data_IF_530997591713
#
_entry.id   IF_530997591713
#
_cell.length_a   1.000
_cell.length_b   1.000
_cell.length_c   1.000
_cell.angle_alpha   90.00
_cell.angle_beta   90.00
_cell.angle_gamma   90.00
#
_symmetry.space_group_name_H-M   'P 1'
#
loop_
_entity.id
_entity.type
_entity.pdbx_description
1 polymer ?
#
# COMPACT_ATOMS: atom_id res chain seq x y z
N UNK A 1 6.63 13.51 25.90
CA UNK A 1 7.22 13.30 25.56
C UNK A 1 7.34 14.00 23.97
N UNK A 2 8.82 14.37 23.35
CA UNK A 2 8.71 15.20 22.09
C UNK A 2 8.70 14.50 20.55
N UNK A 3 7.81 14.85 19.77
CA UNK A 3 8.30 14.25 18.04
C UNK A 3 8.73 15.67 17.31
N UNK A 4 9.51 15.13 16.57
CA UNK A 4 9.18 15.73 15.23
C UNK A 4 9.00 15.45 14.30
N UNK A 5 7.98 15.96 13.78
CA UNK A 5 7.25 15.48 12.91
C UNK A 5 6.58 16.14 11.62
N UNK A 6 6.41 15.73 10.31
CA UNK A 6 5.48 16.84 9.14
C UNK A 6 3.93 16.91 9.03
N UNK A 7 3.76 18.39 9.85
CA UNK A 7 2.61 18.39 9.65
C UNK A 7 1.46 19.06 8.57
N UNK A 8 0.45 19.06 8.04
CA UNK A 8 -0.31 19.23 7.18
C UNK A 8 -1.08 20.78 7.72
N UNK A 9 -1.23 21.60 7.45
CA UNK A 9 -1.92 22.78 7.93
C UNK A 9 -2.92 23.39 6.87
N UNK A 10 -2.94 22.91 5.61
CA UNK A 10 -3.53 23.75 4.58
C UNK A 10 -2.87 22.98 2.76
N UNK A 11 -3.58 23.68 2.11
CA UNK A 11 -3.21 23.46 0.68
C UNK A 11 -1.87 23.51 0.21
N UNK A 12 -1.07 22.42 0.48
CA UNK A 12 0.71 22.21 -0.18
C UNK A 12 1.42 23.08 0.66
N UNK A 13 0.79 23.07 2.52
CA UNK A 13 1.22 23.87 3.63
C UNK A 13 1.66 22.72 4.62
N UNK A 14 2.84 21.82 4.24
CA UNK A 14 3.87 21.08 4.82
C UNK A 14 4.42 21.85 5.77
N UNK A 15 4.61 21.64 7.20
CA UNK A 15 5.70 22.14 8.31
C UNK A 15 6.42 20.78 8.79
N UNK A 16 7.55 21.04 8.90
CA UNK A 16 8.49 19.94 9.77
C UNK A 16 8.31 20.66 10.92
N UNK A 17 8.23 20.07 12.08
CA UNK A 17 8.01 20.52 13.03
C UNK A 17 8.53 19.79 14.65
N UNK A 18 8.98 20.46 15.63
CA UNK A 18 9.24 19.73 17.04
C UNK A 18 8.30 19.86 17.89
N UNK A 19 7.39 19.18 18.46
CA UNK A 19 6.19 19.75 19.40
C UNK A 19 6.12 18.24 20.21
N UNK A 20 5.18 18.77 21.78
CA UNK A 20 5.23 17.95 22.61
C UNK A 20 4.28 16.72 22.59
N UNK A 21 4.04 15.72 22.53
CA UNK A 21 2.50 14.65 22.22
C UNK A 21 2.27 15.16 23.75
N UNK A 22 0.41 15.15 23.88
CA UNK A 22 0.07 14.68 24.93
C UNK A 22 0.35 13.13 26.22
N UNK A 23 0.43 13.69 27.04
CA UNK A 23 0.33 12.49 28.45
C UNK A 23 -0.11 11.63 27.72
N UNK A 24 0.37 9.75 27.41
CA UNK A 24 -0.04 9.16 27.00
C UNK A 24 -1.55 8.49 28.11
N UNK A 25 -2.49 8.24 27.48
CA UNK A 25 -3.56 7.33 28.71
C UNK A 25 -3.37 6.31 29.04
N UNK A 26 -4.21 5.14 29.76
CA UNK A 26 -4.57 3.89 29.87
C UNK A 26 -4.58 3.18 28.71
N UNK A 27 -5.46 3.75 27.88
CA UNK A 27 -6.22 2.71 26.62
C UNK A 27 -5.14 3.28 25.28
N UNK A 28 -4.05 4.05 25.35
CA UNK A 28 -2.92 4.72 24.41
C UNK A 28 -1.69 3.84 24.37
N UNK A 29 -1.16 3.78 23.26
CA UNK A 29 0.38 2.99 23.47
C UNK A 29 1.22 4.38 22.72
N UNK A 30 2.36 4.54 23.15
CA UNK A 30 3.05 5.28 22.64
C UNK A 30 4.75 4.68 21.81
N UNK A 31 4.63 5.07 20.58
CA UNK A 31 5.78 4.29 19.71
C UNK A 31 6.64 5.29 19.33
N UNK A 32 8.02 4.48 18.67
CA UNK A 32 9.12 5.45 18.31
C UNK A 32 8.71 4.86 16.53
N UNK A 33 8.49 5.72 15.59
CA UNK A 33 8.61 5.32 14.21
C UNK A 33 10.17 5.32 13.72
N UNK A 34 10.26 3.94 12.96
CA UNK A 34 11.57 3.54 12.39
C UNK A 34 11.23 4.17 10.54
N UNK A 35 10.57 3.44 9.74
CA UNK A 35 10.18 3.70 8.75
C UNK A 35 8.81 4.15 7.96
N UNK A 36 9.16 4.97 7.39
CA UNK A 36 7.50 5.24 6.51
C UNK A 36 7.93 5.18 4.95
N UNK A 37 6.95 4.72 4.23
CA UNK A 37 7.42 5.27 2.87
C UNK A 37 6.39 6.13 2.21
N UNK A 38 6.93 6.74 1.15
CA UNK A 38 6.09 7.99 0.92
C UNK A 38 5.22 7.69 -0.39
N UNK A 39 3.69 7.90 -0.09
CA UNK A 39 2.92 7.27 -1.29
C UNK A 39 2.38 8.73 -2.17
N UNK A 40 1.62 8.41 -3.21
CA UNK A 40 1.67 9.76 -4.16
C UNK A 40 0.13 10.25 -3.94
N UNK A 41 -0.29 9.09 -2.68
CA UNK A 41 -1.89 9.69 -1.96
C UNK A 41 -1.57 10.84 -0.88
N UNK A 42 -0.38 10.90 -0.20
CA UNK A 42 0.25 12.01 0.35
C UNK A 42 0.12 13.33 -0.12
N UNK A 43 0.91 13.21 -1.75
CA UNK A 43 0.85 14.27 -2.48
C UNK A 43 -0.42 14.80 -2.59
N UNK A 44 -1.19 13.59 -2.98
CA UNK A 44 -2.96 14.26 -3.11
C UNK A 44 -3.52 15.31 -2.11
N UNK A 45 -3.22 14.60 -0.89
CA UNK A 45 -3.80 15.08 -0.37
C UNK A 45 -3.21 16.72 0.48
N UNK A 46 -2.02 16.56 0.23
CA UNK A 46 -1.34 17.48 0.06
C UNK A 46 -1.88 18.96 -0.92
N UNK A 47 -1.93 18.47 -1.50
CA UNK A 47 -2.63 19.80 -2.70
C UNK A 47 -4.00 19.98 -2.83
N UNK A 48 -5.21 19.30 -1.84
CA UNK A 48 -6.27 19.47 -2.11
C UNK A 48 -6.63 19.57 -0.90
N UNK A 49 -5.81 19.69 0.97
CA UNK A 49 -5.61 20.11 1.40
C UNK A 49 -7.33 19.78 2.76
N UNK A 50 -8.23 20.48 2.92
CA UNK A 50 -9.74 20.57 3.89
C UNK A 50 -10.57 20.16 2.92
N UNK A 51 -10.32 19.97 1.68
CA UNK A 51 -10.96 19.67 0.22
C UNK A 51 -11.03 17.71 0.02
N UNK A 52 -10.26 17.30 0.92
CA UNK A 52 -9.49 15.96 0.55
C UNK A 52 -10.63 14.98 1.65
N UNK A 53 -11.61 14.21 1.84
CA UNK A 53 -12.25 13.68 2.72
C UNK A 53 -11.72 13.30 3.51
N UNK A 54 -10.32 12.94 3.85
CA UNK A 54 -9.73 11.82 5.07
C UNK A 54 -9.02 12.86 5.67
N UNK A 55 -9.30 14.49 5.58
CA UNK A 55 -8.63 15.42 6.22
C UNK A 55 -9.64 16.56 7.08
N UNK A 56 -9.44 16.52 8.60
CA UNK A 56 -10.26 17.26 9.42
C UNK A 56 -10.46 18.66 8.87
N UNK A 57 -11.70 19.35 8.44
CA UNK A 57 -11.70 20.35 8.00
C UNK A 57 -11.49 21.87 8.44
N UNK A 58 -10.28 21.66 9.48
CA UNK A 58 -9.70 22.84 10.59
C UNK A 58 -7.94 22.29 10.71
N UNK A 59 -7.68 22.35 9.55
CA UNK A 59 -5.89 22.03 9.36
C UNK A 59 -5.35 23.28 10.14
N UNK A 60 -5.49 24.66 9.74
CA UNK A 60 -5.12 25.45 10.35
C UNK A 60 -4.83 25.88 12.06
N UNK A 61 -6.06 25.43 12.63
CA UNK A 61 -5.64 24.77 14.25
C UNK A 61 -5.78 23.57 14.73
N UNK A 62 -6.17 22.65 14.22
CA UNK A 62 -5.63 21.18 14.30
C UNK A 62 -4.95 20.38 13.30
N UNK A 63 -3.19 21.00 12.58
CA UNK A 63 -2.93 19.92 11.83
C UNK A 63 -2.73 18.45 12.64
N UNK A 64 -2.59 17.60 11.31
CA UNK A 64 -2.38 16.61 11.45
C UNK A 64 -0.75 15.82 11.09
N UNK A 65 -0.35 14.83 11.49
CA UNK A 65 0.61 14.47 11.27
C UNK A 65 0.54 13.72 9.95
N UNK A 66 1.57 13.34 9.14
CA UNK A 66 1.30 13.20 7.31
C UNK A 66 2.01 11.75 7.54
N UNK A 67 2.18 10.91 6.67
CA UNK A 67 2.23 9.22 6.49
C UNK A 67 1.23 8.21 6.95
N UNK A 68 1.32 7.20 6.31
CA UNK A 68 0.25 5.99 6.59
C UNK A 68 0.59 4.71 5.89
N UNK A 69 1.86 4.60 5.74
CA UNK A 69 2.57 3.86 5.00
C UNK A 69 4.12 3.08 6.16
N UNK A 70 3.83 3.42 7.04
CA UNK A 70 5.03 3.01 8.56
C UNK A 70 5.12 1.83 9.39
N UNK A 71 6.21 1.85 9.78
CA UNK A 71 6.68 0.54 10.88
C UNK A 71 7.82 1.60 12.13
N UNK A 72 7.39 0.77 13.30
CA UNK A 72 7.82 1.11 14.23
C UNK A 72 8.49 0.08 15.44
N UNK A 73 8.50 0.60 16.53
CA UNK A 73 8.69 0.24 17.91
C UNK A 73 8.15 0.62 19.19
N UNK A 74 7.36 -0.59 19.42
CA UNK A 74 6.43 0.16 20.85
C UNK A 74 7.46 0.61 21.69
N UNK A 75 6.96 2.12 22.56
CA UNK A 75 8.08 2.48 23.27
C UNK A 75 7.29 2.64 24.71
N UNK A 76 6.22 2.65 24.70
CA UNK A 76 5.00 2.63 26.14
C UNK A 76 3.88 2.06 25.91
N UNK A 77 3.09 1.42 26.50
CA UNK A 77 1.94 0.49 26.79
C UNK A 77 0.65 0.73 27.91
N UNK A 78 0.08 1.64 27.98
CA UNK A 78 -1.12 1.63 28.31
C UNK A 78 -1.67 0.11 29.38
N UNK A 79 -2.48 0.56 30.27
CA UNK A 79 -3.05 -0.53 31.17
C UNK A 79 -3.79 -1.52 30.52
N UNK A 80 -4.66 -1.33 29.84
CA UNK A 80 -5.84 -2.02 29.31
C UNK A 80 -4.63 -3.01 27.91
N UNK A 81 -3.69 -2.13 27.15
CA UNK A 81 -3.34 -3.04 26.25
C UNK A 81 -1.90 -4.28 26.71
N UNK A 82 -1.52 -3.98 27.76
CA UNK A 82 -0.38 -4.65 28.63
C UNK A 82 -0.44 -6.21 28.07
N UNK A 83 -2.39 -7.01 28.04
CA UNK A 83 -2.13 -8.81 27.62
C UNK A 83 -1.90 -8.65 26.10
N UNK A 84 -1.38 -7.75 25.30
CA UNK A 84 -1.61 -7.56 23.90
C UNK A 84 -0.18 -6.97 23.29
N UNK A 85 0.22 -6.21 23.99
CA UNK A 85 1.78 -5.65 23.83
C UNK A 85 2.50 -5.55 24.54
N UNK A 86 3.83 -4.97 24.39
CA UNK A 86 5.03 -4.83 25.21
C UNK A 86 5.47 -3.99 24.60
N UNK A 87 6.76 -2.73 25.87
CA UNK A 87 7.40 -2.63 25.02
C UNK A 87 8.61 -3.24 24.21
N UNK A 88 9.16 -2.79 23.11
CA UNK A 88 9.99 -3.27 22.17
C UNK A 88 9.37 -4.37 21.28
N UNK A 89 7.81 -4.61 20.97
CA UNK A 89 7.33 -5.19 20.20
C UNK A 89 7.58 -4.17 19.00
N UNK A 90 7.44 -4.79 17.61
CA UNK A 90 7.89 -4.07 16.44
C UNK A 90 6.47 -4.47 15.77
N UNK A 91 5.70 -3.02 15.26
CA UNK A 91 4.57 -3.18 14.32
C UNK A 91 4.71 -2.63 13.02
N UNK A 92 3.66 -2.70 12.25
CA UNK A 92 3.47 -1.84 10.66
C UNK A 92 1.72 -1.55 11.00
N UNK A 93 1.77 -0.14 10.44
CA UNK A 93 0.38 0.15 10.67
C UNK A 93 -0.60 0.15 9.67
N UNK A 94 -1.60 -0.65 9.67
CA UNK A 94 -3.14 -0.78 9.13
C UNK A 94 -3.84 0.73 9.17
N UNK A 95 -3.88 1.39 8.41
CA UNK A 95 -5.00 2.80 8.36
C UNK A 95 -5.68 3.33 8.62
N UNK A 96 -6.11 2.31 7.89
CA UNK A 96 -7.48 2.19 7.88
C UNK A 96 -8.31 1.56 8.75
N UNK A 97 -9.64 2.47 9.60
CA UNK A 97 -10.22 2.24 10.99
C UNK A 97 -11.61 1.55 10.79
N UNK A 98 -11.71 2.02 9.23
CA UNK A 98 -13.41 1.26 8.78
C UNK A 98 -14.30 2.40 9.26
N UNK A 99 -14.28 3.34 9.44
CA UNK A 99 -14.89 4.59 9.48
C UNK A 99 -15.86 4.99 8.54
N UNK A 100 -17.12 5.38 8.94
CA UNK A 100 -18.35 5.90 7.87
C UNK A 100 -17.39 7.47 7.27
N UNK A 101 -16.76 8.29 7.99
CA UNK A 101 -16.11 9.60 7.32
C UNK A 101 -14.33 9.14 6.81
N UNK A 102 -14.25 7.96 6.87
CA UNK A 102 -13.08 7.93 6.15
C UNK A 102 -11.83 8.21 6.69
N UNK A 103 -12.02 8.34 8.39
CA UNK A 103 -10.62 9.09 8.77
C UNK A 103 -9.68 8.00 9.09
N UNK A 104 -8.61 8.11 8.47
CA UNK A 104 -6.92 6.98 9.04
C UNK A 104 -6.03 7.72 9.36
N UNK A 105 -5.26 6.53 10.09
CA UNK A 105 -3.69 7.04 10.55
C UNK A 105 -2.93 7.93 9.41
N UNK A 106 -2.13 8.96 10.09
CA UNK A 106 -1.55 9.31 8.60
C UNK A 106 -1.61 10.22 7.89
N UNK A 107 -3.37 10.31 8.28
CA UNK A 107 -4.22 11.92 7.73
C UNK A 107 -5.07 12.25 8.01
N UNK A 108 -5.27 12.00 9.43
CA UNK A 108 -6.68 12.83 10.11
C UNK A 108 -6.58 13.05 11.23
N UNK A 109 -5.72 12.41 12.10
CA UNK A 109 -5.13 12.47 13.77
C UNK A 109 -3.98 13.41 13.82
N UNK A 110 -3.86 14.21 15.01
CA UNK A 110 -2.94 15.46 15.35
C UNK A 110 -1.73 14.48 15.71
N UNK A 111 -1.67 13.51 16.37
CA UNK A 111 -0.42 12.75 17.08
C UNK A 111 0.04 11.13 16.68
N UNK A 112 -0.43 10.57 15.73
CA UNK A 112 -0.36 9.32 15.06
C UNK A 112 -0.13 9.63 13.18
N UNK A 113 0.73 9.37 12.53
CA UNK A 113 1.59 9.20 11.54
C UNK A 113 2.95 8.92 11.29
N UNK A 114 2.96 8.50 10.16
CA UNK A 114 4.53 7.37 9.86
C UNK A 114 5.41 9.26 9.81
N UNK A 115 5.10 9.92 9.26
CA UNK A 115 6.52 11.01 9.48
C UNK A 115 6.44 12.06 10.14
N UNK A 116 6.83 11.13 11.43
CA UNK A 116 7.07 11.62 12.65
C UNK A 116 8.27 10.56 13.38
N UNK A 117 8.61 11.07 14.75
CA UNK A 117 9.73 10.60 15.15
C UNK A 117 9.45 9.68 16.46
N UNK A 118 8.34 10.18 17.14
CA UNK A 118 7.31 9.39 17.90
C UNK A 118 5.82 9.74 17.88
N UNK A 119 4.74 8.84 18.31
CA UNK A 119 3.60 8.77 18.05
C UNK A 119 2.99 8.56 19.24
N UNK A 120 1.54 8.94 19.60
CA UNK A 120 0.77 8.28 20.79
C UNK A 120 -0.78 7.81 19.66
N UNK A 121 -0.26 6.54 19.80
CA UNK A 121 -1.51 5.85 19.11
C UNK A 121 -2.84 5.74 19.81
N UNK A 122 -4.20 6.01 19.40
CA UNK A 122 -5.26 6.11 20.24
C UNK A 122 -5.97 4.87 20.38
N UNK A 123 -6.44 4.40 21.41
CA UNK A 123 -7.36 3.43 21.86
C UNK A 123 -8.29 2.72 20.24
N UNK A 124 -8.79 3.43 19.59
CA UNK A 124 -9.61 3.41 18.54
C UNK A 124 -8.79 2.45 17.70
N UNK A 125 -7.65 3.08 17.22
CA UNK A 125 -6.60 2.33 16.49
C UNK A 125 -6.34 0.66 16.67
N UNK A 126 -6.25 0.61 18.17
CA UNK A 126 -5.77 -0.71 18.61
C UNK A 126 -6.70 -1.45 18.68
N UNK A 127 -8.07 -0.90 19.34
CA UNK A 127 -9.31 -1.70 18.92
C UNK A 127 -9.71 -2.32 17.70
N UNK A 128 -8.97 -1.79 16.36
CA UNK A 128 -9.66 -1.84 15.25
C UNK A 128 -8.57 -2.59 14.40
N UNK A 129 -7.23 -2.95 15.38
CA UNK A 129 -6.33 -4.32 15.08
C UNK A 129 -5.64 -2.97 13.95
N UNK A 130 -5.36 -2.10 13.98
CA UNK A 130 -4.72 -1.23 12.88
C UNK A 130 -2.96 -1.61 13.39
N UNK A 131 -2.56 -1.97 14.73
CA UNK A 131 -0.88 -2.38 14.98
C UNK A 131 -0.92 -3.80 14.49
N UNK A 132 -0.36 -4.08 13.44
CA UNK A 132 -0.13 -5.57 13.00
C UNK A 132 1.24 -6.01 13.42
N UNK A 133 1.68 -7.62 14.10
CA UNK A 133 3.07 -7.32 14.92
C UNK A 133 3.72 -7.92 13.49
N UNK A 134 4.93 -6.83 14.07
CA UNK A 134 6.15 -7.42 12.73
C UNK A 134 7.18 -8.02 12.73
N UNK A 135 7.65 -9.13 12.34
CA UNK A 135 8.52 -9.87 12.87
C UNK A 135 9.31 -9.89 11.78
N UNK A 136 9.78 -9.02 10.68
CA UNK A 136 10.90 -8.66 9.52
C UNK A 136 12.26 -8.41 10.02
N UNK A 137 12.77 -8.70 9.10
CA UNK A 137 14.54 -8.26 9.49
C UNK A 137 14.65 -6.64 9.42
N UNK A 138 13.88 -6.16 8.37
CA UNK A 138 14.12 -4.58 7.83
C UNK A 138 13.51 -4.04 8.18
N UNK A 139 13.52 -3.23 9.10
CA UNK A 139 12.20 -2.45 8.97
C UNK A 139 11.35 -1.40 8.13
N UNK A 140 12.70 -1.21 6.62
CA UNK A 140 12.21 -0.82 5.31
C UNK A 140 11.30 -1.88 4.40
N UNK A 141 11.28 -2.53 4.78
CA UNK A 141 10.07 -3.89 4.09
C UNK A 141 8.96 -3.57 5.12
N UNK A 142 9.33 -3.51 6.49
CA UNK A 142 7.87 -2.91 7.25
C UNK A 142 7.00 -1.79 6.34
N UNK A 143 7.71 -0.48 6.23
CA UNK A 143 7.28 0.99 5.44
C UNK A 143 6.53 -0.08 3.83
N UNK A 144 7.00 -1.48 3.66
CA UNK A 144 5.98 -1.93 2.38
C UNK A 144 4.64 -2.48 2.06
N UNK A 145 4.70 -2.91 3.72
CA UNK A 145 3.56 -4.15 4.00
C UNK A 145 2.37 -3.23 4.02
N UNK A 146 1.75 -1.79 3.97
CA UNK A 146 0.42 -1.47 3.54
C UNK A 146 0.40 -1.66 2.37
N UNK A 147 1.48 -0.89 1.22
CA UNK A 147 1.31 -0.84 -0.13
C UNK A 147 0.87 -2.10 -0.37
N UNK A 148 1.97 -3.43 -0.21
CA UNK A 148 1.61 -4.45 -0.44
C UNK A 148 0.47 -4.92 -0.25
N UNK A 149 -0.07 -4.82 0.74
CA UNK A 149 -1.75 -5.01 1.32
C UNK A 149 -2.87 -4.91 0.24
N UNK A 150 -2.60 -3.49 -0.16
CA UNK A 150 -3.38 -2.96 -1.51
C UNK A 150 -3.55 -3.62 -2.61
N UNK A 151 -2.17 -4.21 -3.43
CA UNK A 151 -1.91 -5.48 -4.10
C UNK A 151 -2.58 -7.02 -3.97
N UNK A 152 -2.58 -7.03 -2.63
CA UNK A 152 -3.19 -8.30 -2.60
C UNK A 152 -4.66 -8.21 -2.18
N UNK A 153 -4.89 -7.12 -2.17
CA UNK A 153 -6.41 -7.26 -1.80
C UNK A 153 -7.29 -6.95 -3.20
N UNK A 154 -6.06 -6.25 -4.00
CA UNK A 154 -6.52 -6.02 -5.80
C UNK A 154 -6.54 -7.53 -6.68
N UNK A 155 -5.54 -8.25 -6.26
CA UNK A 155 -5.28 -9.31 -6.67
C UNK A 155 -6.37 -10.51 -6.37
N UNK A 156 -7.14 -10.37 -5.26
CA UNK A 156 -8.08 -11.59 -4.20
C UNK A 156 -9.51 -10.85 -4.68
N UNK A 157 -9.62 -9.28 -4.84
CA UNK A 157 -11.05 -8.79 -5.45
C UNK A 157 -11.28 -9.16 -6.65
N UNK A 158 -10.24 -9.88 -7.58
CA UNK A 158 -10.85 -9.68 -9.02
C UNK A 158 -11.87 -11.05 -9.01
N UNK A 159 -12.92 -11.26 -9.96
CA UNK A 159 -13.42 -12.45 -10.19
C UNK A 159 -13.82 -12.44 -11.49
N UNK A 160 -14.49 -13.81 -11.38
CA UNK A 160 -14.49 -14.79 -12.84
C UNK A 160 -15.59 -15.42 -13.52
N UNK A 161 -16.70 -14.94 -13.81
CA UNK A 161 -17.68 -15.92 -14.64
C UNK A 161 -17.30 -17.18 -15.08
N UNK A 162 -17.75 -18.62 -14.36
CA UNK A 162 -17.93 -19.57 -14.85
C UNK A 162 -17.89 -20.34 -16.54
N UNK A 163 -19.04 -19.12 -16.97
CA UNK A 163 -19.48 -19.06 -17.92
C UNK A 163 -20.56 -17.69 -17.89
N UNK A 164 -20.48 -17.55 -18.83
CA UNK A 164 -21.52 -16.11 -19.50
C UNK A 164 -22.60 -15.90 -18.95
N UNK A 165 -23.39 -17.34 -18.64
CA UNK A 165 -25.39 -17.52 -18.31
C UNK A 165 -25.28 -17.63 -17.09
N UNK A 166 -23.85 -18.06 -16.32
CA UNK A 166 -24.03 -18.28 -14.79
C UNK A 166 -23.58 -17.11 -14.09
N UNK A 167 -24.03 -16.66 -12.85
CA UNK A 167 -24.49 -15.78 -12.18
C UNK A 167 -22.91 -16.56 -10.69
N UNK A 168 -22.45 -17.81 -11.19
CA UNK A 168 -21.69 -17.99 -10.07
C UNK A 168 -20.29 -17.55 -10.54
N UNK A 169 -19.30 -17.22 -9.90
CA UNK A 169 -18.12 -16.45 -9.60
C UNK A 169 -17.08 -16.86 -9.06
N UNK A 170 -16.00 -16.90 -9.32
CA UNK A 170 -14.76 -17.24 -9.03
C UNK A 170 -13.99 -16.35 -8.54
N UNK A 171 -13.25 -16.26 -7.06
CA UNK A 171 -12.61 -15.05 -6.38
C UNK A 171 -10.98 -15.09 -6.69
N UNK A 172 -10.18 -14.19 -7.10
CA UNK A 172 -9.01 -14.06 -7.04
C UNK A 172 -8.77 -13.89 -8.55
N UNK A 173 -7.20 -13.69 -8.98
CA UNK A 173 -6.92 -14.30 -10.21
C UNK A 173 -6.98 -15.60 -10.82
N UNK A 174 -7.44 -16.15 -12.00
CA UNK A 174 -6.95 -17.53 -12.59
C UNK A 174 -5.98 -18.24 -12.60
N UNK A 175 -5.48 -19.14 -11.59
CA UNK A 175 -4.87 -19.96 -11.53
C UNK A 175 -4.30 -20.23 -13.35
N UNK A 176 -3.02 -20.37 -13.52
CA UNK A 176 -2.66 -20.57 -15.11
C UNK A 176 -3.42 -19.94 -16.06
N UNK A 177 -3.69 -18.68 -15.84
CA UNK A 177 -4.00 -17.88 -16.54
C UNK A 177 -3.17 -17.06 -17.19
N UNK A 178 -3.96 -15.86 -18.10
CA UNK A 178 -3.09 -14.89 -18.24
C UNK A 178 -3.57 -13.66 -17.76
N UNK A 179 -2.37 -13.34 -17.02
CA UNK A 179 -2.44 -11.59 -16.41
C UNK A 179 -2.01 -10.38 -17.08
N UNK A 180 -2.36 -8.82 -17.22
CA UNK A 180 -1.71 -7.90 -17.80
C UNK A 180 -1.63 -6.99 -16.45
N UNK A 181 -0.11 -6.81 -15.97
CA UNK A 181 -0.36 -5.41 -14.86
C UNK A 181 0.04 -4.08 -16.08
N UNK A 182 -0.83 -3.09 -16.68
CA UNK A 182 -0.99 -2.40 -16.76
C UNK A 182 -0.33 -0.85 -16.45
N UNK A 183 0.97 -0.44 -17.17
CA UNK A 183 1.95 0.65 -16.72
C UNK A 183 2.82 0.44 -15.31
N UNK A 184 3.16 -1.17 -15.24
CA UNK A 184 3.34 -2.14 -14.14
C UNK A 184 4.78 -1.41 -13.78
N UNK A 185 5.41 -0.45 -14.10
CA UNK A 185 7.03 0.14 -13.87
C UNK A 185 7.16 1.05 -13.02
N UNK A 186 5.94 1.10 -11.90
CA UNK A 186 6.40 2.07 -11.06
C UNK A 186 6.31 1.21 -9.14
N UNK A 187 5.98 1.95 -8.05
CA UNK A 187 6.86 0.88 -7.26
C UNK A 187 5.41 0.11 -6.72
N UNK A 188 4.03 0.85 -6.51
CA UNK A 188 3.37 -0.59 -7.09
C UNK A 188 3.17 -1.50 -8.13
N UNK A 189 3.07 -1.43 -8.90
CA UNK A 189 3.58 -2.60 -10.23
C UNK A 189 4.67 -3.46 -10.17
N UNK A 190 5.53 -2.78 -9.18
CA UNK A 190 7.13 -4.07 -8.94
C UNK A 190 6.33 -4.62 -7.82
N UNK A 191 5.48 -4.27 -7.03
CA UNK A 191 5.14 -5.18 -5.73
C UNK A 191 3.83 -5.91 -6.56
N UNK A 192 2.80 -5.92 -7.72
CA UNK A 192 2.24 -6.28 -8.05
C UNK A 192 3.00 -7.40 -9.22
N UNK A 193 4.00 -6.98 -9.76
CA UNK A 193 5.06 -8.35 -10.45
C UNK A 193 5.19 -9.47 -9.31
N UNK A 194 5.89 -8.56 -8.40
CA UNK A 194 6.66 -9.67 -7.43
C UNK A 194 5.57 -10.88 -6.44
N UNK A 195 4.34 -9.80 -6.26
CA UNK A 195 2.79 -11.12 -6.03
C UNK A 195 2.52 -11.97 -6.78
N UNK A 196 2.57 -11.45 -8.27
CA UNK A 196 2.07 -12.29 -9.23
C UNK A 196 3.47 -13.54 -9.12
N UNK A 197 4.45 -13.43 -9.46
CA UNK A 197 5.29 -14.45 -9.40
C UNK A 197 5.14 -15.45 -8.07
N UNK A 198 5.19 -15.04 -6.79
CA UNK A 198 5.52 -15.74 -5.78
C UNK A 198 4.16 -16.05 -5.07
N UNK A 199 2.76 -15.50 -4.96
CA UNK A 199 1.64 -16.27 -4.40
C UNK A 199 1.52 -17.46 -5.16
N UNK A 200 0.65 -18.44 -4.53
CA UNK A 200 0.40 -19.74 -4.22
C UNK A 200 -0.34 -19.83 -5.61
N UNK A 201 -1.13 -18.64 -5.88
CA UNK A 201 -2.03 -18.69 -6.93
C UNK A 201 -1.36 -18.12 -7.97
N UNK A 202 -1.05 -18.30 -9.29
CA UNK A 202 0.19 -17.51 -10.44
C UNK A 202 -0.38 -17.72 -11.79
N UNK A 203 -0.36 -16.83 -12.29
CA UNK A 203 -1.01 -16.70 -13.77
C UNK A 203 -0.13 -17.57 -14.41
N UNK A 204 0.03 -18.43 -15.50
CA UNK A 204 1.24 -19.04 -16.68
C UNK A 204 1.38 -17.70 -17.24
N UNK A 205 0.56 -16.75 -17.90
CA UNK A 205 1.31 -15.45 -18.57
C UNK A 205 1.49 -14.48 -17.61
N UNK A 206 2.01 -13.54 -17.32
CA UNK A 206 2.57 -12.12 -17.26
C UNK A 206 2.52 -11.76 -18.16
N UNK A 207 1.63 -10.45 -18.20
CA UNK A 207 2.35 -9.49 -19.27
C UNK A 207 2.57 -8.30 -18.50
N UNK A 208 3.92 -7.15 -18.57
CA UNK A 208 4.10 -5.95 -17.66
C UNK A 208 3.80 -4.82 -18.66
N UNK A 209 3.06 -3.68 -18.87
CA UNK A 209 3.19 -2.64 -19.46
C UNK A 209 3.96 -1.52 -19.33
N UNK A 210 4.81 -0.88 -20.07
CA UNK A 210 5.69 0.57 -19.54
C UNK A 210 5.99 1.74 -20.58
N UNK A 211 5.96 3.29 -20.30
CA UNK A 211 5.87 4.27 -21.21
C UNK A 211 7.03 4.11 -21.29
N UNK A 212 7.98 3.93 -20.46
CA UNK A 212 9.16 4.81 -20.43
C UNK A 212 10.76 2.77 -20.23
N UNK A 213 11.21 3.17 -21.43
CA UNK A 213 12.27 2.33 -21.76
C UNK A 213 13.29 2.02 -20.42
N UNK A 214 13.51 3.39 -19.81
CA UNK A 214 14.79 2.87 -18.57
C UNK A 214 13.78 2.48 -17.44
N UNK A 215 12.70 2.59 -17.31
CA UNK A 215 11.48 2.04 -16.52
C UNK A 215 11.53 0.16 -16.30
N UNK A 216 11.33 -0.04 -17.75
CA UNK A 216 11.29 -1.49 -18.32
C UNK A 216 12.55 -2.04 -18.04
N UNK A 217 13.66 -1.64 -18.14
CA UNK A 217 15.01 -2.18 -17.76
C UNK A 217 15.41 -1.74 -16.38
N UNK A 218 14.56 -1.46 -15.46
CA UNK A 218 14.99 -1.57 -14.37
C UNK A 218 14.03 -2.76 -13.51
N UNK A 219 12.58 -2.76 -14.02
CA UNK A 219 11.58 -3.83 -14.25
C UNK A 219 12.37 -5.28 -14.07
N UNK A 220 13.11 -5.66 -15.66
CA UNK A 220 13.44 -6.52 -16.10
C UNK A 220 14.92 -6.92 -15.24
N UNK A 221 15.76 -5.99 -14.81
CA UNK A 221 16.65 -6.14 -13.42
C UNK A 221 16.00 -6.91 -12.10
N UNK A 222 15.05 -5.92 -12.14
CA UNK A 222 14.50 -6.55 -10.17
C UNK A 222 13.66 -8.39 -10.74
N UNK A 223 12.78 -8.15 -11.95
CA UNK A 223 12.00 -9.42 -12.05
C UNK A 223 12.51 -9.97 -13.60
N UNK A 224 13.93 -10.63 -13.42
CA UNK A 224 14.46 -11.28 -14.75
C UNK A 224 13.25 -12.52 -15.11
N UNK A 225 13.29 -12.80 -16.25
CA UNK A 225 12.22 -13.34 -16.91
C UNK A 225 12.32 -15.17 -16.42
N UNK A 226 13.74 -15.40 -16.32
CA UNK A 226 14.31 -16.35 -15.75
C UNK A 226 14.11 -16.88 -14.60
N UNK A 227 14.07 -15.56 -13.61
CA UNK A 227 13.62 -16.04 -12.62
C UNK A 227 12.09 -16.05 -12.32
N UNK A 228 11.26 -15.58 -12.96
CA UNK A 228 9.81 -15.91 -13.00
C UNK A 228 9.52 -17.33 -14.05
N UNK A 229 10.32 -17.60 -14.56
CA UNK A 229 10.17 -18.78 -15.02
C UNK A 229 10.34 -19.90 -14.02
N UNK A 230 10.96 -20.03 -13.31
CA UNK A 230 11.20 -20.94 -11.78
C UNK A 230 10.16 -21.13 -11.13
N UNK A 231 9.38 -20.21 -11.32
CA UNK A 231 7.64 -20.42 -10.59
C UNK A 231 7.02 -20.67 -11.24
N UNK A 232 7.29 -21.12 -12.90
CA UNK A 232 6.05 -21.74 -13.95
C UNK A 232 5.66 -20.15 -14.40
N UNK A 233 5.88 -19.10 -14.47
CA UNK A 233 5.79 -17.72 -15.16
C UNK A 233 6.35 -17.71 -16.54
N UNK A 234 5.53 -17.81 -17.16
CA UNK A 234 5.90 -16.78 -18.46
C UNK A 234 5.95 -15.46 -18.47
N UNK A 235 6.80 -14.41 -18.01
CA UNK A 235 7.11 -13.22 -17.73
C UNK A 235 7.73 -12.48 -19.07
N UNK A 236 6.75 -11.29 -19.47
CA UNK A 236 6.83 -10.55 -20.72
C UNK A 236 6.48 -8.91 -20.54
N UNK A 237 7.97 -8.25 -21.07
CA UNK A 237 7.50 -6.72 -20.72
C UNK A 237 7.57 -6.09 -22.20
N UNK A 238 6.42 -5.16 -22.37
CA UNK A 238 6.26 -4.34 -23.24
C UNK A 238 5.89 -2.93 -22.99
N UNK A 239 6.87 -2.43 -24.13
CA UNK A 239 7.14 -0.88 -24.44
C UNK A 239 5.70 -0.36 -25.06
N UNK A 240 5.07 0.80 -24.26
CA UNK A 240 3.59 0.82 -24.90
C UNK A 240 4.09 2.63 -25.39
N UNK A 241 5.04 3.30 -25.52
CA UNK A 241 5.45 4.74 -25.92
C UNK A 241 5.39 4.88 -27.41
N UNK A 242 5.12 4.15 -28.01
CA UNK A 242 5.22 4.52 -29.75
C UNK A 242 4.84 3.76 -30.17
N UNK A 243 3.34 2.75 -29.70
CA UNK A 243 2.83 1.82 -30.58
C UNK A 243 1.23 2.24 -30.75
N UNK A 244 0.77 2.40 -32.05
CA UNK A 244 -0.42 2.58 -32.37
C UNK A 244 -1.57 1.54 -32.16
N UNK A 245 -0.89 0.39 -32.00
CA UNK A 245 -1.82 -0.46 -31.62
C UNK A 245 -1.03 -1.81 -30.41
N UNK A 246 -1.06 -1.14 -29.36
CA UNK A 246 -0.95 -1.89 -28.18
C UNK A 246 -1.85 -2.98 -27.90
N UNK A 247 -3.42 -2.77 -28.53
CA UNK A 247 -3.97 -3.58 -27.89
C UNK A 247 -3.73 -5.03 -28.52
N UNK A 248 -3.40 -5.20 -30.20
CA UNK A 248 -2.93 -6.31 -30.60
C UNK A 248 -1.57 -6.79 -30.03
N UNK A 249 -0.24 -6.43 -29.68
CA UNK A 249 0.89 -6.59 -29.02
C UNK A 249 0.29 -7.68 -27.61
N UNK A 250 -0.88 -7.23 -26.91
CA UNK A 250 -0.91 -7.62 -25.68
C UNK A 250 -2.06 -8.83 -26.04
N UNK A 251 -2.86 -8.90 -27.27
CA UNK A 251 -3.76 -10.19 -27.57
C UNK A 251 -2.32 -10.90 -27.91
N UNK A 252 -1.47 -10.59 -28.84
CA UNK A 252 -0.35 -11.33 -29.01
C UNK A 252 0.36 -12.51 -28.07
N UNK A 253 1.28 -11.28 -26.99
CA UNK A 253 1.65 -11.85 -26.13
C UNK A 253 0.65 -12.56 -24.82
N UNK A 254 -0.59 -12.20 -24.78
CA UNK A 254 -1.47 -13.04 -24.10
C UNK A 254 -2.04 -14.25 -24.33
N UNK A 255 -1.73 -14.83 -25.51
CA UNK A 255 -2.25 -16.17 -26.41
C UNK A 255 -3.52 -16.43 -26.17
N UNK A 256 -4.27 -15.18 -27.27
CA UNK A 256 -5.79 -14.96 -27.04
C UNK A 256 -6.47 -15.91 -26.39
N UNK A 257 -7.05 -16.07 -25.42
CA UNK A 257 -7.94 -17.10 -24.72
C UNK A 257 -9.17 -15.50 -24.89
N UNK A 258 -10.29 -15.88 -25.30
CA UNK A 258 -11.83 -15.04 -25.64
C UNK A 258 -12.20 -14.00 -24.50
N UNK A 259 -11.53 -14.33 -22.92
CA UNK A 259 -12.09 -13.78 -22.15
C UNK A 259 -10.87 -12.52 -21.57
N UNK A 260 -10.11 -12.33 -22.31
CA UNK A 260 -8.56 -11.45 -21.98
C UNK A 260 -8.70 -9.68 -21.29
N UNK A 261 -10.09 -10.24 -21.25
CA UNK A 261 -10.67 -8.15 -21.70
C UNK A 261 -11.03 -8.08 -20.14
N UNK A 262 -11.14 -9.07 -19.11
CA UNK A 262 -11.90 -9.09 -18.00
C UNK A 262 -11.03 -9.36 -16.87
N UNK A 263 -9.44 -9.93 -17.25
CA UNK A 263 -7.85 -9.96 -16.34
C UNK A 263 -7.13 -8.55 -16.08
N UNK A 264 -7.92 -6.93 -16.33
CA UNK A 264 -7.48 -5.84 -16.19
C UNK A 264 -7.31 -5.57 -14.78
N UNK A 265 -6.03 -5.54 -13.95
CA UNK A 265 -5.74 -4.53 -13.07
C UNK A 265 -5.63 -3.22 -13.14
N UNK A 266 -5.76 -2.17 -13.53
CA UNK A 266 -5.62 -0.92 -13.61
C UNK A 266 -5.08 -0.66 -12.12
N UNK A 267 -3.81 -0.32 -12.05
CA UNK A 267 -3.42 0.28 -10.84
C UNK A 267 -3.05 1.42 -10.86
#
# INVERSE_FOLDING_TARGET
MNTKAVRIYGVKDLRLEEFELPTMKDDEIEARIVTDSLCMSTYKVSNQGEKHKKLPNDLKNHPVIMGHEFCGVITKVGEKWKHLYKPGDCFVAQPNLGRADTFSLGYSFPYVGGEATNVVIMNEAIEKGCLLPYKGEGFFEGALVEPLSCIVAGFKANFHLRDRNDYDHTMGIRENGALAILGGTGPMGFLAIDYAIHNDRRPKHLVVTGRTQSKLDMAKRLYPVEEAAKYGVTLTYVLTADEDDIVEELKACLLYTSDAADDRISV
#
